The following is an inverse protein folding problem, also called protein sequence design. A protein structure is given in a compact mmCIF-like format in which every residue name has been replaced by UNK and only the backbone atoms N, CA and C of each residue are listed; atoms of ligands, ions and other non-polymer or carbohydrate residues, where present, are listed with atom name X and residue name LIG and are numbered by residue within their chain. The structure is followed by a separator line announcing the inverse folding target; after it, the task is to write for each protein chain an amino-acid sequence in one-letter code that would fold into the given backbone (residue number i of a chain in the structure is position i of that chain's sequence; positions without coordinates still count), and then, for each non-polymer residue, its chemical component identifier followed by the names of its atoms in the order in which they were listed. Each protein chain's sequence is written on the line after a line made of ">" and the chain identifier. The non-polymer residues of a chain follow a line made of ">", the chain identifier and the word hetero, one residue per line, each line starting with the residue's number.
data_IF_578289308243
#
_entry.id   IF_578289308243
#
_cell.length_a   1.000
_cell.length_b   1.000
_cell.length_c   1.000
_cell.angle_alpha   90.00
_cell.angle_beta   90.00
_cell.angle_gamma   90.00
#
_symmetry.space_group_name_H-M   'P 1'
#
loop_
_entity.id
_entity.type
_entity.pdbx_description
1 polymer ?
#
# COMPACT_ATOMS: atom_id res chain seq x y z
N UNK A 1 -14.44 -18.83 -17.78
CA UNK A 1 -13.49 -18.54 -18.41
C UNK A 1 -12.60 -17.73 -17.23
N UNK A 2 -11.75 -18.47 -16.80
CA UNK A 2 -10.54 -17.96 -15.64
C UNK A 2 -9.63 -17.45 -16.25
N UNK A 3 -9.17 -15.89 -16.63
CA UNK A 3 -7.92 -15.44 -16.77
C UNK A 3 -7.03 -15.98 -15.65
N UNK A 4 -6.48 -16.65 -15.52
CA UNK A 4 -5.10 -17.01 -14.95
C UNK A 4 -4.22 -16.06 -15.44
N UNK A 5 -4.23 -14.94 -14.74
CA UNK A 5 -2.75 -13.90 -14.91
C UNK A 5 -1.56 -14.71 -14.85
N UNK A 6 -0.69 -14.85 -15.72
CA UNK A 6 0.48 -15.29 -15.31
C UNK A 6 1.46 -14.40 -15.06
N UNK A 7 1.52 -14.13 -13.87
CA UNK A 7 2.49 -12.97 -13.28
C UNK A 7 3.76 -14.10 -13.16
N UNK A 8 4.33 -14.32 -14.21
CA UNK A 8 5.49 -14.80 -14.74
C UNK A 8 6.64 -13.40 -15.50
N UNK A 9 6.23 -12.26 -15.51
CA UNK A 9 7.13 -11.27 -15.70
C UNK A 9 6.99 -10.11 -13.64
N UNK A 10 7.80 -10.64 -13.16
CA UNK A 10 7.83 -10.05 -11.69
C UNK A 10 8.07 -8.62 -12.11
N UNK A 11 7.02 -7.50 -12.00
CA UNK A 11 6.43 -5.75 -12.62
C UNK A 11 8.08 -5.76 -11.60
N UNK A 12 8.45 -4.54 -12.48
CA UNK A 12 9.71 -3.49 -11.98
C UNK A 12 9.43 -2.91 -10.81
N UNK A 13 10.05 -2.52 -9.93
CA UNK A 13 9.55 -1.34 -8.55
C UNK A 13 9.41 0.14 -9.24
N UNK A 14 9.42 0.37 -10.17
CA UNK A 14 8.75 1.59 -11.18
C UNK A 14 7.15 0.84 -11.34
N UNK A 15 7.26 0.13 -12.19
CA UNK A 15 5.16 -0.52 -12.34
C UNK A 15 4.78 -1.02 -10.82
N UNK A 16 5.65 -0.91 -10.56
CA UNK A 16 4.94 -1.51 -8.93
C UNK A 16 4.55 0.33 -8.54
N UNK A 17 5.30 1.04 -7.92
CA UNK A 17 5.01 2.57 -8.14
C UNK A 17 3.99 3.14 -8.80
N UNK A 18 4.35 2.90 -10.04
CA UNK A 18 2.68 3.38 -10.81
C UNK A 18 1.55 2.84 -10.12
N UNK A 19 1.56 1.49 -10.01
CA UNK A 19 0.42 0.84 -10.01
C UNK A 19 -0.26 1.45 -8.11
N UNK A 20 0.61 1.26 -7.33
CA UNK A 20 0.49 1.84 -6.23
C UNK A 20 -0.27 2.70 -6.26
N UNK A 21 0.07 4.07 -7.45
CA UNK A 21 -0.16 5.46 -7.82
C UNK A 21 -1.74 5.73 -7.92
N UNK A 22 -2.32 4.37 -8.57
CA UNK A 22 -3.73 4.22 -9.72
C UNK A 22 -4.27 4.09 -7.94
N UNK A 23 -4.07 2.74 -7.58
CA UNK A 23 -5.25 2.40 -6.37
C UNK A 23 -5.08 3.16 -5.18
N UNK A 24 -3.86 4.34 -4.62
CA UNK A 24 -3.54 5.06 -3.92
C UNK A 24 -4.37 6.39 -4.10
N UNK A 25 -4.41 7.07 -4.90
CA UNK A 25 -4.98 7.89 -5.66
C UNK A 25 -6.61 8.77 -5.49
N UNK A 26 -7.72 7.77 -4.82
CA UNK A 26 -8.49 8.76 -3.86
C UNK A 26 -8.63 9.49 -3.48
N UNK A 27 -7.05 9.25 -2.12
CA UNK A 27 -6.74 10.54 -1.06
C UNK A 27 -5.21 11.12 -1.59
N UNK A 28 -5.38 12.72 -1.41
CA UNK A 28 -4.73 13.65 -1.07
C UNK A 28 -4.07 13.94 0.23
N UNK A 29 -4.58 13.18 1.35
CA UNK A 29 -3.61 13.43 2.48
C UNK A 29 -5.10 12.46 3.30
N UNK A 30 -3.73 11.35 4.09
CA UNK A 30 -4.43 10.76 4.93
C UNK A 30 -3.81 10.98 6.37
N UNK A 31 -4.53 10.98 7.80
CA UNK A 31 -4.41 10.91 8.99
C UNK A 31 -4.73 9.54 9.51
N UNK A 32 -3.05 9.28 9.51
CA UNK A 32 -2.59 8.02 10.48
C UNK A 32 -2.45 8.63 11.97
N UNK A 33 -3.35 7.46 12.56
CA UNK A 33 -3.20 7.76 14.55
C UNK A 33 -2.19 6.37 14.60
N UNK A 34 -1.27 6.29 14.95
CA UNK A 34 -0.26 4.82 14.90
C UNK A 34 0.10 5.21 16.54
N UNK A 35 -0.32 4.25 17.33
CA UNK A 35 0.48 4.06 18.77
C UNK A 35 1.05 4.57 19.21
N UNK A 36 2.54 5.49 18.21
CA UNK A 36 3.60 6.11 18.43
C UNK A 36 3.53 7.39 18.15
N UNK A 37 2.62 8.37 16.79
CA UNK A 37 2.41 9.34 16.74
C UNK A 37 1.07 9.42 15.54
N UNK A 38 0.58 10.78 15.45
CA UNK A 38 -0.38 11.22 14.66
C UNK A 38 0.24 11.77 13.51
N UNK A 39 0.08 11.14 12.63
CA UNK A 39 1.30 11.82 11.13
C UNK A 39 0.04 11.61 10.23
N UNK A 40 0.03 12.66 9.45
CA UNK A 40 -0.46 13.10 8.03
C UNK A 40 1.05 12.75 7.07
N UNK A 41 0.10 11.76 5.98
CA UNK A 41 0.76 11.74 4.98
C UNK A 41 0.22 11.85 3.64
N UNK A 42 0.79 12.10 2.79
CA UNK A 42 0.55 12.83 1.04
C UNK A 42 0.74 11.09 0.40
N UNK A 43 -0.23 10.99 -0.90
CA UNK A 43 -0.12 9.86 -1.73
C UNK A 43 1.92 9.48 -1.69
N UNK A 44 2.71 10.39 -2.14
CA UNK A 44 4.00 10.11 -2.55
C UNK A 44 4.66 9.82 -1.44
N UNK A 45 4.19 9.92 0.03
CA UNK A 45 4.80 9.41 1.00
C UNK A 45 4.27 8.19 1.15
N UNK A 46 2.94 7.80 1.33
CA UNK A 46 2.78 6.69 1.20
C UNK A 46 3.09 5.64 0.18
N UNK A 47 3.48 5.79 -0.52
CA UNK A 47 4.19 4.70 -1.94
C UNK A 47 5.28 4.55 -1.36
N UNK A 48 6.09 5.46 -1.07
CA UNK A 48 7.64 5.41 -0.58
C UNK A 48 7.72 4.66 0.50
N UNK A 49 6.46 4.74 1.80
CA UNK A 49 6.71 4.57 2.88
C UNK A 49 6.49 2.33 2.81
N UNK A 50 5.62 2.17 1.56
CA UNK A 50 5.47 0.81 1.13
C UNK A 50 6.60 0.48 0.39
N UNK A 51 7.04 1.25 -0.63
CA UNK A 51 8.29 0.74 -1.36
C UNK A 51 9.66 0.61 -0.28
N UNK A 52 9.67 1.40 0.83
CA UNK A 52 10.63 1.25 1.56
C UNK A 52 10.81 0.04 2.46
N UNK A 53 9.48 0.00 3.07
CA UNK A 53 9.45 -1.18 4.13
C UNK A 53 8.97 -2.47 3.96
N UNK A 54 8.12 -2.99 2.86
CA UNK A 54 7.94 -4.31 2.00
C UNK A 54 8.83 -4.49 1.17
N UNK A 55 8.83 -5.65 1.15
CA UNK A 55 9.23 -6.39 0.07
C UNK A 55 9.23 -6.66 -1.07
N UNK A 56 9.50 -6.77 -2.70
CA UNK A 56 9.06 -6.75 -3.87
C UNK A 56 7.72 -7.45 -3.60
N UNK A 57 7.39 -8.84 -3.06
CA UNK A 57 6.65 -9.78 -3.08
C UNK A 57 5.78 -9.65 -2.22
N UNK A 58 5.76 -9.02 -0.62
CA UNK A 58 4.67 -8.36 -0.37
C UNK A 58 4.14 -7.04 -0.84
N UNK A 59 4.66 -6.27 -1.85
CA UNK A 59 4.12 -4.98 -2.69
C UNK A 59 3.62 -5.72 -3.48
N UNK A 60 3.81 -6.67 -4.53
CA UNK A 60 3.00 -7.70 -4.94
C UNK A 60 1.88 -8.16 -4.47
N UNK A 61 1.63 -8.57 -3.28
CA UNK A 61 0.36 -9.59 -2.70
C UNK A 61 -0.16 -7.99 -2.02
N UNK A 62 0.05 -7.00 -1.68
CA UNK A 62 -0.52 -5.80 -1.51
C UNK A 62 -1.31 -5.22 -2.74
N UNK A 63 -0.63 -5.18 -3.97
CA UNK A 63 -1.21 -4.60 -5.57
C UNK A 63 -2.51 -5.60 -5.49
N UNK A 64 -2.64 -6.93 -5.66
CA UNK A 64 -3.71 -7.90 -5.72
C UNK A 64 -4.41 -7.86 -4.44
N UNK A 65 -4.21 -8.05 -3.62
CA UNK A 65 -5.15 -7.26 -2.33
C UNK A 65 -6.30 -6.16 -2.55
N UNK A 66 -5.58 -4.79 -3.02
CA UNK A 66 -6.01 -3.61 -3.50
C UNK A 66 -7.03 -3.81 -4.54
N UNK A 67 -6.74 -4.47 -5.31
CA UNK A 67 -7.39 -5.08 -6.81
C UNK A 67 -8.62 -5.43 -6.39
N UNK A 68 -8.52 -6.48 -5.58
CA UNK A 68 -9.76 -7.61 -5.17
C UNK A 68 -10.69 -6.42 -3.76
N UNK A 69 -9.96 -5.53 -3.26
CA UNK A 69 -11.15 -4.35 -2.23
C UNK A 69 -11.29 -3.83 -3.47
N UNK A 70 -10.83 -2.60 -4.58
CA UNK A 70 -11.59 -1.91 -5.23
C UNK A 70 -12.83 -2.95 -6.14
N UNK A 71 -12.33 -4.09 -6.69
CA UNK A 71 -13.24 -4.81 -7.20
C UNK A 71 -14.88 -4.91 -6.56
N UNK A 72 -14.52 -5.17 -5.22
CA UNK A 72 -15.26 -6.19 -4.33
C UNK A 72 -16.43 -4.13 -3.75
N UNK A 73 -15.91 -3.07 -4.80
CA UNK A 73 -16.36 -1.33 -3.87
C UNK A 73 -16.37 -1.54 -2.55
N UNK A 74 -15.01 -2.66 -1.86
CA UNK A 74 -14.94 -2.00 -0.59
C UNK A 74 -14.01 -0.69 -0.65
N UNK A 75 -13.56 0.13 0.85
CA UNK A 75 -13.60 1.12 0.78
C UNK A 75 -11.94 0.91 1.12
N UNK A 76 -11.18 1.55 -0.08
CA UNK A 76 -9.92 1.22 -0.40
C UNK A 76 -9.51 2.00 0.24
N UNK A 77 -9.93 3.23 0.95
CA UNK A 77 -9.34 4.70 1.95
C UNK A 77 -8.86 3.75 3.00
N UNK A 78 -9.97 3.19 3.95
CA UNK A 78 -9.75 2.48 5.25
C UNK A 78 -8.92 1.10 5.06
N UNK A 79 -8.79 0.73 4.07
CA UNK A 79 -8.15 -0.61 3.65
C UNK A 79 -6.48 0.07 3.71
N UNK A 80 -6.43 1.20 2.94
CA UNK A 80 -5.20 1.80 2.73
C UNK A 80 -4.52 2.79 4.04
N UNK A 81 -5.32 3.10 5.27
CA UNK A 81 -5.19 3.36 6.05
C UNK A 81 -4.58 2.43 6.99
N UNK A 82 -5.29 1.51 7.02
CA UNK A 82 -4.78 0.13 7.94
C UNK A 82 -3.28 -0.33 7.87
N UNK A 83 -3.60 -0.67 6.62
CA UNK A 83 -1.57 -1.31 5.84
C UNK A 83 -0.57 -0.20 6.23
N UNK A 84 -1.02 0.98 6.16
CA UNK A 84 0.12 2.10 6.57
C UNK A 84 0.28 2.22 7.78
N UNK A 85 -0.87 1.98 9.09
CA UNK A 85 -0.94 2.01 10.33
C UNK A 85 0.22 0.89 10.87
N UNK A 86 0.09 0.15 9.72
CA UNK A 86 0.98 -1.04 10.32
C UNK A 86 1.98 -0.70 10.03
N UNK A 87 2.55 -0.56 8.87
CA UNK A 87 3.82 -0.24 8.54
C UNK A 87 4.65 0.77 9.29
N UNK A 88 3.69 2.12 9.68
CA UNK A 88 4.33 3.04 10.83
C UNK A 88 4.70 2.22 12.13
N UNK A 89 3.42 1.50 12.66
CA UNK A 89 3.85 0.94 13.86
C UNK A 89 4.94 -0.16 13.93
N UNK A 90 5.28 -0.75 13.33
CA UNK A 90 6.89 -1.29 12.76
C UNK A 90 7.97 -0.42 12.89
N UNK A 91 8.06 0.47 11.75
CA UNK A 91 8.96 1.28 12.21
C UNK A 91 9.11 1.98 13.75
N UNK A 92 8.37 2.19 14.28
CA UNK A 92 8.19 2.25 15.82
C UNK A 92 9.27 1.44 16.56
N UNK A 93 8.70 0.28 16.52
CA UNK A 93 9.82 -0.73 17.21
C UNK A 93 11.20 -1.07 16.85
N UNK A 94 11.43 -0.42 15.71
CA UNK A 94 13.09 -1.07 15.15
C UNK A 94 13.73 0.34 15.61
N UNK A 95 13.15 1.23 16.23
CA UNK A 95 13.85 2.90 17.28
C UNK A 95 13.57 2.81 18.60
N UNK A 96 13.28 1.74 19.09
CA UNK A 96 13.08 1.18 20.50
C UNK A 96 14.18 0.66 21.44
#
# INVERSE_FOLDING_TARGET
>A
MGSTYKYDDMLTTNEIKDLLGIYISPFKEMEIKSNVREVTISKTKAINLLCDNLSKEQLNDLLLQLELVSKKNLDDYVYMKYILTGVLDNQGRHHA
#
